data_IF_368254948596
#
_entry.id   IF_368254948596
#
_cell.length_a   1.000
_cell.length_b   1.000
_cell.length_c   1.000
_cell.angle_alpha   90.00
_cell.angle_beta   90.00
_cell.angle_gamma   90.00
#
_symmetry.space_group_name_H-M   'P 1'
#
loop_
_entity.id
_entity.type
_entity.pdbx_description
1 polymer ?
#
# COMPACT_ATOMS: atom_id res chain seq x y z
N UNK A 1 -29.65 -15.02 -45.68
CA UNK A 1 -28.97 -14.69 -45.94
C UNK A 1 -27.55 -14.52 -44.83
N UNK A 2 -26.43 -15.10 -44.75
CA UNK A 2 -25.30 -15.24 -44.16
C UNK A 2 -25.04 -13.39 -43.97
N UNK A 3 -25.00 -13.10 -42.65
CA UNK A 3 -24.29 -11.71 -42.07
C UNK A 3 -22.74 -11.77 -41.90
N UNK A 4 -22.52 -11.86 -43.34
CA UNK A 4 -20.73 -11.75 -43.61
C UNK A 4 -20.56 -10.66 -42.82
N UNK A 5 -19.62 -10.53 -41.63
CA UNK A 5 -18.61 -9.46 -41.24
C UNK A 5 -17.68 -9.17 -42.12
N UNK A 6 -17.06 -8.69 -42.52
CA UNK A 6 -15.67 -8.65 -43.43
C UNK A 6 -14.81 -9.37 -41.88
N UNK A 7 -14.17 -10.10 -42.87
CA UNK A 7 -13.15 -11.14 -41.50
C UNK A 7 -12.38 -9.95 -42.08
N UNK A 8 -11.41 -9.89 -41.20
CA UNK A 8 -10.37 -8.90 -40.84
C UNK A 8 -8.92 -9.29 -41.66
N UNK A 9 -8.91 -8.34 -43.04
CA UNK A 9 -8.34 -8.81 -43.70
C UNK A 9 -6.56 -9.21 -43.13
N UNK A 10 -5.83 -9.75 -42.62
CA UNK A 10 -4.45 -9.84 -42.49
C UNK A 10 -2.78 -9.20 -42.33
N UNK A 11 -3.04 -8.40 -43.65
CA UNK A 11 -2.45 -7.52 -44.08
C UNK A 11 -3.20 -5.97 -44.79
N UNK A 12 -3.16 -5.05 -43.70
CA UNK A 12 -3.44 -3.66 -44.46
C UNK A 12 -2.06 -2.43 -43.88
N UNK A 13 -2.71 -1.35 -44.25
CA UNK A 13 -2.38 0.06 -43.61
C UNK A 13 -3.02 0.40 -42.81
N UNK A 14 -2.32 1.67 -42.07
CA UNK A 14 -3.14 1.97 -40.99
C UNK A 14 -4.43 2.73 -41.05
N UNK A 15 -4.78 3.00 -42.33
CA UNK A 15 -6.02 3.95 -43.17
C UNK A 15 -6.89 2.62 -43.22
N UNK A 16 -6.56 1.46 -43.67
CA UNK A 16 -7.65 0.24 -43.86
C UNK A 16 -8.10 -0.11 -42.60
N UNK A 17 -7.32 -0.30 -41.69
CA UNK A 17 -7.74 -0.56 -39.99
C UNK A 17 -8.65 0.57 -39.78
N UNK A 18 -8.08 1.77 -39.78
CA UNK A 18 -9.34 2.87 -39.25
C UNK A 18 -10.49 3.10 -39.87
N UNK A 19 -10.72 2.90 -41.44
CA UNK A 19 -11.90 2.75 -41.64
C UNK A 19 -12.68 1.20 -41.49
N UNK A 20 -12.41 0.25 -41.52
CA UNK A 20 -12.83 -0.85 -40.96
C UNK A 20 -13.13 -0.65 -38.73
N UNK A 21 -12.03 -0.43 -38.20
CA UNK A 21 -12.84 -0.18 -36.73
C UNK A 21 -13.67 0.72 -36.72
N UNK A 22 -13.47 1.98 -37.87
CA UNK A 22 -15.12 3.18 -37.96
C UNK A 22 -16.33 2.30 -38.34
N UNK A 23 -16.28 1.61 -39.40
CA UNK A 23 -17.41 0.60 -39.69
C UNK A 23 -18.41 -0.33 -39.07
N UNK A 24 -17.20 -0.46 -38.05
CA UNK A 24 -17.87 -1.47 -37.01
C UNK A 24 -18.53 -1.40 -35.79
N UNK A 25 -17.59 0.29 -35.45
CA UNK A 25 -17.70 0.51 -34.05
C UNK A 25 -18.81 1.83 -34.07
N UNK A 26 -19.56 2.32 -34.91
CA UNK A 26 -19.79 3.41 -35.37
C UNK A 26 -19.02 5.08 -34.28
N UNK A 27 -19.17 5.93 -35.33
CA UNK A 27 -18.27 6.97 -34.83
C UNK A 27 -19.21 8.02 -33.91
N UNK A 28 -19.31 7.26 -32.57
CA UNK A 28 -19.67 7.82 -31.39
C UNK A 28 -18.81 9.07 -30.71
N UNK A 29 -18.31 9.73 -31.51
CA UNK A 29 -17.43 10.85 -30.30
C UNK A 29 -18.53 11.17 -29.14
N UNK A 30 -18.08 10.48 -28.15
CA UNK A 30 -18.76 10.64 -26.70
C UNK A 30 -17.86 11.26 -26.23
N UNK A 31 -18.71 12.55 -26.10
CA UNK A 31 -18.08 13.68 -25.50
C UNK A 31 -17.93 13.58 -23.89
N UNK A 32 -16.29 13.15 -23.41
CA UNK A 32 -16.10 12.90 -21.77
C UNK A 32 -17.31 13.85 -21.11
N UNK A 33 -18.10 13.64 -20.36
CA UNK A 33 -19.21 14.14 -19.37
C UNK A 33 -18.01 14.85 -18.50
N UNK A 34 -18.30 16.00 -18.37
CA UNK A 34 -17.45 16.76 -17.13
C UNK A 34 -18.33 16.37 -16.40
N UNK A 35 -18.38 15.43 -15.81
CA UNK A 35 -18.60 14.97 -14.44
C UNK A 35 -17.93 15.80 -13.28
N UNK A 36 -18.45 17.03 -12.92
CA UNK A 36 -17.41 17.99 -11.62
C UNK A 36 -17.57 16.42 -10.94
N UNK A 37 -16.77 15.44 -10.46
CA UNK A 37 -16.69 14.36 -9.51
C UNK A 37 -16.06 15.20 -8.53
N UNK A 38 -17.54 15.72 -6.82
CA UNK A 38 -17.04 16.25 -6.02
C UNK A 38 -16.49 15.50 -5.14
N UNK A 39 -15.53 16.37 -4.59
CA UNK A 39 -14.15 16.07 -4.12
C UNK A 39 -14.57 15.05 -2.95
N UNK A 40 -15.11 13.94 -3.39
CA UNK A 40 -15.21 13.07 -1.58
C UNK A 40 -13.67 12.43 -0.99
N UNK A 41 -14.30 12.78 0.24
CA UNK A 41 -13.58 12.62 1.47
C UNK A 41 -13.43 11.13 2.56
N UNK A 42 -12.77 10.83 2.84
CA UNK A 42 -12.47 9.85 4.08
C UNK A 42 -12.24 9.85 4.87
N UNK A 43 -12.34 9.75 6.03
CA UNK A 43 -12.18 10.10 7.43
C UNK A 43 -12.10 8.71 8.19
N UNK A 44 -11.11 9.08 9.51
CA UNK A 44 -10.66 8.04 10.18
C UNK A 44 -10.45 6.36 9.65
N UNK A 45 -9.61 6.25 8.79
CA UNK A 45 -9.31 4.80 8.02
C UNK A 45 -8.44 4.35 9.00
N UNK A 46 -8.51 3.08 9.18
CA UNK A 46 -7.25 2.28 9.31
C UNK A 46 -7.85 1.06 8.57
N UNK A 47 -6.30 0.59 8.29
CA UNK A 47 -6.17 -0.47 7.81
C UNK A 47 -5.34 -1.57 7.66
N UNK A 48 -5.45 -2.64 8.20
CA UNK A 48 -4.65 -3.56 8.46
C UNK A 48 -3.98 -4.59 7.04
N UNK A 49 -2.82 -4.47 7.13
CA UNK A 49 -2.19 -5.48 6.21
C UNK A 49 -1.44 -6.78 6.38
N UNK A 50 -1.64 -7.54 5.89
CA UNK A 50 -0.93 -9.07 6.37
C UNK A 50 -0.61 -9.57 4.84
N UNK A 51 1.41 -9.67 5.25
CA UNK A 51 2.31 -9.96 4.49
C UNK A 51 1.71 -11.72 4.10
N UNK A 52 2.19 -11.75 3.17
CA UNK A 52 2.46 -13.07 2.05
C UNK A 52 3.57 -13.70 2.50
N UNK A 53 3.64 -13.80 4.09
CA UNK A 53 5.49 -14.48 4.10
C UNK A 53 4.95 -15.45 5.09
N UNK A 54 6.66 -16.12 5.19
CA UNK A 54 6.89 -16.89 6.58
C UNK A 54 6.82 -16.47 7.56
N UNK A 55 5.81 -17.57 8.59
CA UNK A 55 5.27 -17.26 9.90
C UNK A 55 5.73 -17.89 11.11
N UNK A 56 6.56 -17.55 11.97
CA UNK A 56 6.71 -18.51 12.95
C UNK A 56 6.78 -17.77 14.49
N UNK A 57 5.94 -18.87 14.87
CA UNK A 57 5.09 -18.82 16.99
C UNK A 57 6.24 -18.60 17.04
N UNK A 58 6.82 -17.88 17.76
CA UNK A 58 7.76 -17.26 18.98
C UNK A 58 7.34 -18.21 19.75
N UNK A 59 8.58 -18.98 20.43
CA UNK A 59 7.77 -19.79 21.91
C UNK A 59 8.59 -19.17 22.74
N UNK A 60 8.25 -18.86 24.36
CA UNK A 60 8.62 -17.93 25.34
C UNK A 60 10.10 -18.56 25.51
N UNK A 61 10.94 -17.94 25.55
CA UNK A 61 12.14 -18.59 26.11
C UNK A 61 12.34 -18.00 27.26
N UNK A 62 11.97 -16.89 27.73
CA UNK A 62 12.04 -16.40 28.85
C UNK A 62 11.01 -16.49 30.05
N UNK A 63 11.22 -16.06 31.54
CA UNK A 63 10.21 -16.38 32.75
C UNK A 63 9.22 -15.36 32.15
N UNK A 64 9.55 -13.78 31.51
CA UNK A 64 9.14 -12.94 31.31
C UNK A 64 7.91 -13.12 30.43
N UNK A 65 8.32 -14.03 29.58
CA UNK A 65 7.94 -13.76 27.96
C UNK A 65 6.51 -14.86 28.09
N UNK A 66 6.71 -16.24 29.11
CA UNK A 66 5.51 -16.89 29.88
C UNK A 66 4.93 -16.07 30.64
N UNK A 67 4.67 -15.29 31.32
CA UNK A 67 4.05 -14.24 32.04
C UNK A 67 2.93 -13.44 30.91
N UNK A 68 3.63 -12.87 29.82
CA UNK A 68 3.13 -12.08 29.20
C UNK A 68 2.82 -12.95 28.29
N UNK A 69 2.91 -14.15 27.93
CA UNK A 69 1.38 -15.28 27.41
C UNK A 69 0.82 -15.89 28.19
N UNK A 70 0.98 -16.27 29.49
CA UNK A 70 -0.14 -16.49 30.65
C UNK A 70 -1.42 -15.29 30.72
N UNK A 71 -0.81 -13.90 30.97
CA UNK A 71 -1.67 -13.47 31.31
C UNK A 71 -2.30 -12.34 29.85
N UNK A 72 -2.02 -12.67 28.91
CA UNK A 72 -2.60 -12.00 27.67
C UNK A 72 -3.15 -13.42 26.91
N UNK A 73 -2.89 -14.29 26.90
CA UNK A 73 -3.44 -15.68 26.39
C UNK A 73 -2.29 -15.70 24.47
N UNK A 74 -1.85 -14.73 23.99
CA UNK A 74 -1.70 -14.54 23.23
C UNK A 74 0.14 -15.13 22.45
N UNK A 75 -0.23 -16.21 21.18
CA UNK A 75 1.13 -16.29 20.95
C UNK A 75 1.67 -15.23 19.87
N UNK A 76 3.14 -14.59 20.32
CA UNK A 76 3.54 -14.06 19.22
C UNK A 76 4.15 -14.62 17.90
N UNK A 77 3.34 -13.91 16.85
CA UNK A 77 3.87 -14.43 15.88
C UNK A 77 5.15 -13.26 14.93
N UNK A 78 6.30 -13.90 14.72
CA UNK A 78 7.24 -13.32 13.75
C UNK A 78 6.97 -13.72 12.11
N UNK A 79 7.10 -12.76 11.34
CA UNK A 79 7.23 -12.64 10.25
C UNK A 79 8.28 -12.13 9.45
N UNK A 80 8.93 -13.11 8.94
CA UNK A 80 9.93 -12.81 8.10
C UNK A 80 9.85 -12.67 7.01
N UNK A 81 10.11 -10.89 6.67
CA UNK A 81 10.23 -10.17 5.90
C UNK A 81 10.93 -8.85 5.93
N UNK A 82 11.43 -8.22 4.88
CA UNK A 82 12.65 -7.20 4.99
C UNK A 82 11.89 -5.90 5.25
N UNK A 83 12.16 -5.23 6.21
CA UNK A 83 11.60 -3.97 6.73
C UNK A 83 11.75 -2.89 6.01
N UNK A 84 13.08 -2.95 5.37
CA UNK A 84 13.74 -1.60 4.70
C UNK A 84 12.66 -1.74 3.24
N UNK A 85 12.87 -2.32 2.66
CA UNK A 85 11.53 -2.92 1.18
C UNK A 85 10.75 -2.17 1.85
N UNK A 86 9.57 -2.96 2.67
CA UNK A 86 8.28 -2.79 2.88
C UNK A 86 8.09 -1.26 3.16
N UNK A 87 9.00 -0.75 4.19
CA UNK A 87 9.11 0.74 4.45
C UNK A 87 8.89 1.86 3.16
N UNK A 88 9.91 1.52 2.41
CA UNK A 88 10.30 2.14 0.88
C UNK A 88 9.01 2.11 0.10
N UNK A 89 8.35 0.80 0.11
CA UNK A 89 6.99 0.38 -0.79
C UNK A 89 5.92 1.74 -0.16
N UNK A 90 6.06 1.36 0.78
CA UNK A 90 4.60 2.80 1.61
C UNK A 90 5.12 4.10 1.44
N UNK A 91 6.45 4.27 1.68
CA UNK A 91 6.66 5.75 1.57
C UNK A 91 6.71 6.33 0.17
N UNK A 92 6.81 5.22 -1.13
CA UNK A 92 6.90 5.49 -2.56
C UNK A 92 5.11 5.70 -2.81
N UNK A 93 4.38 4.87 -1.74
CA UNK A 93 3.04 4.96 -1.93
C UNK A 93 2.54 6.18 -1.69
N UNK A 94 2.77 6.87 -0.20
CA UNK A 94 2.24 8.09 0.37
C UNK A 94 2.87 9.09 -0.85
N UNK A 95 3.70 9.46 -1.49
CA UNK A 95 4.93 10.37 -2.43
C UNK A 95 3.38 10.22 -3.64
N UNK A 96 3.20 8.97 -4.15
CA UNK A 96 2.56 8.85 -5.00
C UNK A 96 0.89 9.59 -4.67
N UNK A 97 0.28 9.50 -3.61
CA UNK A 97 -0.52 10.01 -3.30
C UNK A 97 -0.39 11.65 -3.14
N UNK A 98 0.58 12.31 -2.72
CA UNK A 98 1.08 13.44 -3.09
C UNK A 98 1.24 13.93 -1.62
N UNK A 99 2.09 13.57 -0.66
CA UNK A 99 2.73 13.50 0.37
C UNK A 99 3.61 13.92 0.34
N UNK A 100 4.21 15.10 1.04
CA UNK A 100 5.99 15.78 0.35
C UNK A 100 6.90 15.49 1.62
N UNK A 101 6.39 15.00 2.61
CA UNK A 101 7.43 14.79 3.93
C UNK A 101 6.96 13.69 5.00
N UNK A 102 7.61 12.98 5.18
CA UNK A 102 7.41 12.11 6.52
C UNK A 102 8.45 12.14 7.47
N UNK A 103 8.46 11.40 8.54
CA UNK A 103 8.75 11.29 9.65
C UNK A 103 8.99 9.82 9.84
N UNK A 104 10.25 9.19 10.50
CA UNK A 104 10.69 8.03 10.39
C UNK A 104 10.78 7.66 11.47
N UNK A 105 10.43 6.29 12.39
CA UNK A 105 11.23 5.90 13.39
C UNK A 105 11.92 4.71 13.45
N UNK A 106 12.85 3.59 14.02
CA UNK A 106 13.03 2.86 13.87
C UNK A 106 13.46 2.04 15.15
N UNK A 107 12.66 1.12 15.53
CA UNK A 107 12.38 0.59 17.24
C UNK A 107 13.03 1.84 17.90
N UNK A 108 11.49 2.51 17.75
CA UNK A 108 11.62 3.87 18.59
C UNK A 108 12.45 4.79 18.94
N UNK A 109 13.34 5.05 17.89
CA UNK A 109 14.58 5.87 17.84
C UNK A 109 14.43 7.00 16.66
N UNK A 110 14.25 8.25 17.16
CA UNK A 110 13.98 9.26 15.36
C UNK A 110 15.20 8.69 14.61
N UNK A 111 15.11 8.69 13.65
CA UNK A 111 16.23 8.66 12.64
C UNK A 111 16.15 9.37 11.83
N UNK A 112 15.05 9.87 10.87
CA UNK A 112 14.53 10.98 9.92
C UNK A 112 13.40 11.57 9.67
N UNK A 113 13.42 13.03 9.52
CA UNK A 113 12.51 14.13 8.95
C UNK A 113 12.71 14.70 7.75
N UNK A 114 11.98 14.51 6.73
CA UNK A 114 12.17 15.25 5.10
C UNK A 114 11.66 15.21 4.29
N UNK A 115 12.00 15.52 3.17
CA UNK A 115 10.79 15.03 1.96
C UNK A 115 11.24 13.36 1.85
N UNK A 116 9.94 12.91 1.35
CA UNK A 116 9.93 11.82 1.68
C UNK A 116 10.92 11.03 0.51
N UNK A 117 11.46 11.43 -0.90
CA UNK A 117 12.61 11.23 -1.79
C UNK A 117 13.92 11.11 -1.07
N UNK A 118 14.10 11.83 -0.17
CA UNK A 118 15.82 12.36 0.73
C UNK A 118 15.14 10.71 2.02
N UNK A 119 14.63 10.25 1.86
CA UNK A 119 14.53 9.39 3.38
C UNK A 119 14.41 8.13 2.75
N UNK A 120 13.95 8.06 1.40
CA UNK A 120 13.69 6.78 1.12
C UNK A 120 15.64 6.73 0.48
N UNK A 121 15.81 7.75 -0.43
CA UNK A 121 17.54 7.59 -0.62
C UNK A 121 18.30 6.81 0.72
N UNK A 122 18.15 7.18 1.50
CA UNK A 122 18.85 7.01 3.00
C UNK A 122 18.70 5.98 3.76
N UNK A 123 17.31 6.18 3.45
CA UNK A 123 16.65 4.30 4.46
C UNK A 123 17.64 3.45 4.69
N UNK A 124 18.49 2.91 3.02
CA UNK A 124 19.27 1.83 2.77
C UNK A 124 20.49 1.74 3.51
N UNK A 125 20.80 2.77 4.07
CA UNK A 125 22.23 3.24 4.45
C UNK A 125 22.01 2.34 6.10
N UNK A 126 20.43 2.08 6.59
CA UNK A 126 20.52 1.98 7.51
C UNK A 126 20.60 0.29 8.01
N UNK A 127 20.76 -0.29 7.14
CA UNK A 127 20.86 -2.08 6.52
C UNK A 127 22.03 -2.60 7.87
N UNK A 128 22.80 -1.52 8.03
CA UNK A 128 24.13 -2.23 8.49
C UNK A 128 24.40 -2.38 9.95
N UNK A 129 23.40 -2.14 10.77
CA UNK A 129 23.48 -1.97 12.59
C UNK A 129 23.07 -2.92 13.34
N UNK A 130 21.50 -2.90 13.05
CA UNK A 130 21.13 -3.38 14.10
C UNK A 130 19.26 -4.36 13.33
N UNK A 131 19.37 -5.68 14.11
CA UNK A 131 18.33 -6.22 13.81
C UNK A 131 16.86 -5.12 14.39
N UNK A 132 16.28 -4.76 12.96
CA UNK A 132 15.30 -4.09 12.82
C UNK A 132 13.71 -4.91 13.51
N UNK A 133 13.00 -4.38 14.06
CA UNK A 133 11.85 -5.00 14.43
C UNK A 133 10.78 -4.11 14.05
N UNK A 134 10.82 -3.08 14.21
CA UNK A 134 10.18 -2.27 13.67
C UNK A 134 10.08 -0.95 13.02
N UNK A 135 9.31 0.03 12.64
CA UNK A 135 9.73 1.46 12.25
C UNK A 135 8.13 2.12 12.17
N UNK A 136 7.98 3.41 12.17
CA UNK A 136 6.72 4.12 11.67
C UNK A 136 7.00 5.07 11.20
N UNK A 137 6.19 5.54 10.63
CA UNK A 137 5.97 6.67 9.60
C UNK A 137 5.41 7.17 10.16
N UNK A 138 5.17 8.56 10.32
CA UNK A 138 3.96 9.47 10.13
C UNK A 138 4.34 10.65 9.40
N UNK A 139 2.90 11.10 8.51
CA UNK A 139 3.11 11.78 7.39
C UNK A 139 2.01 12.91 7.44
N UNK A 140 2.21 14.41 6.82
CA UNK A 140 1.13 14.85 6.89
C UNK A 140 0.73 15.80 5.67
N UNK A 141 -0.64 15.97 5.28
CA UNK A 141 -1.20 16.60 4.53
C UNK A 141 -2.39 17.54 4.49
N UNK A 142 -3.57 16.44 4.14
CA UNK A 142 -4.53 17.20 4.63
C UNK A 142 -5.25 16.51 5.98
N UNK A 143 -4.52 15.53 6.67
CA UNK A 143 -5.00 14.30 7.50
C UNK A 143 -3.70 13.85 7.97
N UNK A 144 -3.90 13.76 9.44
CA UNK A 144 -2.30 12.69 9.57
C UNK A 144 -2.14 11.59 9.14
N UNK A 145 -0.88 10.64 8.60
CA UNK A 145 -1.27 9.52 8.42
C UNK A 145 -0.13 9.15 9.88
N UNK A 146 -0.17 7.61 9.96
CA UNK A 146 0.41 7.00 10.67
C UNK A 146 0.41 5.41 10.29
N UNK A 147 1.77 5.06 9.68
CA UNK A 147 1.74 3.69 9.44
C UNK A 147 2.97 2.93 10.54
N UNK A 148 2.55 1.74 11.23
CA UNK A 148 3.42 1.19 11.81
C UNK A 148 3.75 -0.62 10.99
N UNK A 149 4.47 -0.49 11.36
CA UNK A 149 5.40 -2.19 10.69
C UNK A 149 6.55 -2.94 11.48
N UNK A 150 5.74 -3.88 11.46
CA UNK A 150 6.57 -4.69 12.97
C UNK A 150 6.11 -6.15 12.35
N UNK A 151 7.54 -6.52 12.51
CA UNK A 151 8.02 -8.15 12.47
C UNK A 151 7.48 -9.00 13.01
N UNK A 152 7.75 -8.48 14.94
CA UNK A 152 7.11 -9.44 16.08
C UNK A 152 5.37 -8.70 16.22
N UNK A 153 4.65 -9.22 16.38
CA UNK A 153 3.20 -9.04 16.65
C UNK A 153 2.46 -10.06 17.15
N UNK A 154 1.80 -9.95 18.07
CA UNK A 154 0.48 -10.40 18.86
C UNK A 154 -0.24 -11.06 17.68
N UNK A 155 -0.97 -12.57 17.65
CA UNK A 155 -1.90 -12.75 16.44
C UNK A 155 -3.06 -12.02 16.93
N UNK A 156 -3.44 -10.96 17.17
CA UNK A 156 -4.93 -10.17 17.14
C UNK A 156 -3.79 -8.96 16.30
N UNK A 157 -3.30 -8.76 16.21
CA UNK A 157 -2.30 -7.52 15.62
C UNK A 157 -1.96 -8.17 13.81
N UNK A 158 -1.60 -6.82 12.90
CA UNK A 158 -1.58 -7.22 12.24
C UNK A 158 0.03 -6.68 11.82
N UNK A 159 1.12 -7.46 11.06
CA UNK A 159 2.04 -6.82 10.50
C UNK A 159 2.69 -5.58 10.07
N UNK A 160 1.05 -4.69 9.35
CA UNK A 160 1.53 -3.37 8.79
C UNK A 160 0.22 -3.18 9.47
N UNK A 161 0.30 -1.85 10.19
CA UNK A 161 -1.07 -1.19 11.00
C UNK A 161 -0.98 0.34 10.19
N UNK A 162 -2.31 0.74 9.21
CA UNK A 162 -2.37 2.42 8.95
C UNK A 162 -3.42 3.09 9.44
N UNK A 163 -3.25 3.99 10.19
CA UNK A 163 -4.22 5.25 10.41
C UNK A 163 -4.21 6.31 9.93
N UNK A 164 -5.53 6.89 8.66
CA UNK A 164 -5.44 7.55 8.16
C UNK A 164 -6.94 8.73 8.89
N UNK A 165 -6.22 9.86 9.74
CA UNK A 165 -7.43 10.67 10.03
C UNK A 165 -8.28 11.26 8.98
N UNK A 166 -7.53 12.00 7.59
CA UNK A 166 -8.39 12.98 6.27
C UNK A 166 -7.64 12.48 5.26
N UNK A 167 -8.52 11.88 4.31
CA UNK A 167 -7.70 11.66 2.77
C UNK A 167 -8.51 12.02 2.13
N UNK A 168 -8.50 12.13 0.79
CA UNK A 168 -9.11 12.35 -0.51
C UNK A 168 -9.19 11.06 -1.10
N UNK A 169 -10.60 10.13 -1.47
CA UNK A 169 -11.09 9.22 -2.34
C UNK A 169 -9.89 8.96 -2.70
N UNK A 170 -9.14 9.94 -4.24
CA UNK A 170 -8.73 9.80 -5.00
C UNK A 170 -7.44 9.25 -4.61
N UNK A 171 -6.80 10.02 -3.97
CA UNK A 171 -5.62 9.67 -2.94
C UNK A 171 -5.57 8.73 -2.34
N UNK A 172 -6.18 8.50 -1.57
CA UNK A 172 -6.43 6.94 -0.63
C UNK A 172 -6.31 5.73 -1.54
N UNK A 173 -7.44 5.91 -3.14
CA UNK A 173 -7.20 4.74 -4.10
C UNK A 173 -6.00 4.55 -4.76
N UNK A 174 -4.56 5.37 -4.85
CA UNK A 174 -3.77 5.47 -5.34
C UNK A 174 -2.72 4.38 -4.41
N UNK A 175 -3.36 4.88 -2.77
CA UNK A 175 -2.17 4.20 -2.17
C UNK A 175 -2.37 2.61 -1.87
N UNK A 176 -4.09 2.15 -2.01
CA UNK A 176 -4.28 0.95 -1.82
C UNK A 176 -3.55 0.03 -3.47
N UNK A 177 -3.91 1.09 -4.38
CA UNK A 177 -3.58 0.28 -5.96
C UNK A 177 -1.79 0.23 -5.90
N UNK A 178 -0.83 1.15 -5.28
CA UNK A 178 0.39 1.11 -5.33
C UNK A 178 0.53 -0.66 -4.49
N UNK A 179 0.29 -0.38 -3.11
CA UNK A 179 0.74 -1.48 -1.95
C UNK A 179 0.10 -3.06 -2.63
N UNK A 180 -1.07 -2.92 -3.18
CA UNK A 180 -1.43 -4.03 -3.80
C UNK A 180 -0.64 -4.82 -5.01
N UNK A 181 -0.21 -4.07 -5.76
CA UNK A 181 1.25 -3.77 -6.96
C UNK A 181 2.27 -4.74 -6.71
N UNK A 182 2.75 -4.25 -5.41
CA UNK A 182 4.33 -4.11 -5.01
C UNK A 182 4.51 -5.18 -3.49
N UNK A 183 3.20 -5.24 -2.50
CA UNK A 183 3.28 -6.71 -1.61
C UNK A 183 2.86 -7.37 -1.68
N UNK A 184 2.96 -8.49 -1.95
CA UNK A 184 2.42 -9.66 -1.98
C UNK A 184 1.36 -9.73 -0.78
N UNK A 185 0.11 -9.23 -0.94
CA UNK A 185 -0.59 -9.32 0.00
C UNK A 185 -1.80 -9.86 0.21
N UNK A 186 -2.14 -10.93 1.01
CA UNK A 186 -3.51 -11.38 0.94
C UNK A 186 -4.11 -11.06 2.30
N UNK A 187 -4.70 -10.44 2.48
CA UNK A 187 -5.60 -9.46 3.37
C UNK A 187 -6.77 -8.27 2.82
N UNK A 188 -7.71 -7.96 3.51
CA UNK A 188 -8.92 -6.89 3.10
C UNK A 188 -8.95 -5.70 3.82
N UNK A 189 -9.00 -4.84 3.19
CA UNK A 189 -9.64 -3.32 3.73
C UNK A 189 -11.09 -3.56 4.62
N UNK A 190 -10.73 -3.04 6.17
CA UNK A 190 -11.79 -2.67 7.02
C UNK A 190 -11.84 -1.30 6.96
N UNK A 191 -13.28 -0.91 6.82
CA UNK A 191 -13.60 0.55 6.81
C UNK A 191 -14.31 0.34 8.47
N UNK A 192 -14.03 1.13 9.43
CA UNK A 192 -14.61 1.50 10.25
C UNK A 192 -15.73 2.47 10.11
N UNK A 193 -16.66 2.69 9.63
CA UNK A 193 -17.35 4.06 9.80
C UNK A 193 -17.99 4.71 10.68
#
# INVERSE_FOLDING_TARGET
>A
MKYGYPEPPWTYSPKEVDEWINAVYGTHKCKKSKISREKKWLKNIELDIDLDVEKEIKKPSSNVEKIIKKITGYEQIEEHFELIPTTEILLRALSIAGFKKARLKINGNFLEEGKIRKIVEKIADYVRKEELNEVEIHSQKEGKVFIKISKIHSKKRHSIEVKIERIREKDFQKILIYIRKRLHVKGGCRKIS
#
